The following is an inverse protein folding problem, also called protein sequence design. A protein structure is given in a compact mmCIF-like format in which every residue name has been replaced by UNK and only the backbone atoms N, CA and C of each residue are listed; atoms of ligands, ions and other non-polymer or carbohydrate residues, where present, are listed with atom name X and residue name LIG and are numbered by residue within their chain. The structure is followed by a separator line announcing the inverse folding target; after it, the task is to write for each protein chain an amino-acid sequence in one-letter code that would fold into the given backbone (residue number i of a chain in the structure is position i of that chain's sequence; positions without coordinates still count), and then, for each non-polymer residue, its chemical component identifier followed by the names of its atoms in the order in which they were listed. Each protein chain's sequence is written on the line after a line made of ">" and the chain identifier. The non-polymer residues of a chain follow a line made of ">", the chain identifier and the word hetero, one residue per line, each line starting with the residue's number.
data_IF_419411208527
#
_entry.id   IF_419411208527
#
_cell.length_a   1.000
_cell.length_b   1.000
_cell.length_c   1.000
_cell.angle_alpha   90.00
_cell.angle_beta   90.00
_cell.angle_gamma   90.00
#
_symmetry.space_group_name_H-M   'P 1'
#
loop_
_entity.id
_entity.type
_entity.pdbx_description
1 polymer ?
#
# COMPACT_ATOMS: atom_id res chain seq x y z
N UNK A 1 -9.28 20.48 10.43
CA UNK A 1 -10.40 19.28 9.82
C UNK A 1 -9.84 17.76 9.87
N UNK A 2 -9.92 16.79 10.45
CA UNK A 2 -9.50 15.54 10.34
C UNK A 2 -9.89 14.41 9.41
N UNK A 3 -9.09 14.60 7.91
CA UNK A 3 -9.42 13.92 7.12
C UNK A 3 -9.97 12.23 7.17
N UNK A 4 -9.57 11.38 7.77
CA UNK A 4 -9.77 10.54 8.67
C UNK A 4 -11.12 10.56 9.34
N UNK A 5 -11.63 10.96 10.11
CA UNK A 5 -13.17 11.08 10.88
C UNK A 5 -13.63 11.35 9.02
N UNK A 6 -14.00 12.00 8.06
CA UNK A 6 -14.68 12.22 7.54
C UNK A 6 -14.61 11.20 5.98
N UNK A 7 -13.53 10.64 5.92
CA UNK A 7 -13.51 9.37 5.67
C UNK A 7 -14.13 8.20 6.15
N UNK A 8 -14.23 8.17 7.31
CA UNK A 8 -14.89 7.15 7.45
C UNK A 8 -16.21 7.09 7.87
N UNK A 9 -16.82 8.25 7.23
CA UNK A 9 -18.05 8.57 7.17
C UNK A 9 -19.10 8.16 5.90
N UNK A 10 -17.96 8.07 5.10
CA UNK A 10 -18.59 7.99 3.81
C UNK A 10 -19.38 6.77 3.05
N UNK A 11 -20.38 6.86 2.60
CA UNK A 11 -21.34 5.51 2.39
C UNK A 11 -20.67 4.90 0.75
N UNK A 12 -20.06 5.89 0.28
CA UNK A 12 -19.13 5.54 -1.43
C UNK A 12 -17.75 5.73 -1.05
N UNK A 13 -16.84 5.66 -0.51
CA UNK A 13 -15.38 5.92 -0.74
C UNK A 13 -14.69 5.41 -2.10
N UNK A 14 -13.97 5.89 -2.30
CA UNK A 14 -12.80 5.60 -3.40
C UNK A 14 -11.93 4.42 -2.51
N UNK A 15 -11.46 3.35 -2.84
CA UNK A 15 -10.87 2.28 -2.14
C UNK A 15 -9.70 2.53 -1.92
N UNK A 16 -9.06 3.71 -2.81
CA UNK A 16 -8.19 4.10 -2.68
C UNK A 16 -8.09 5.76 -2.87
N UNK A 17 -8.47 6.72 -1.86
CA UNK A 17 -8.21 7.99 -1.75
C UNK A 17 -6.41 8.18 -1.78
N UNK A 18 -5.82 8.21 -2.78
CA UNK A 18 -4.50 8.80 -2.39
C UNK A 18 -4.07 9.79 -2.16
N UNK A 19 -4.05 10.23 -0.38
CA UNK A 19 -4.31 11.50 0.24
C UNK A 19 -2.95 12.68 -1.27
N UNK A 20 -3.29 13.87 -1.22
CA UNK A 20 -2.49 14.65 -2.17
C UNK A 20 -1.73 14.85 -0.89
N UNK A 21 -0.03 14.37 -1.20
CA UNK A 21 1.09 14.94 0.38
C UNK A 21 1.33 15.75 -1.38
N UNK A 22 1.73 17.44 -0.13
CA UNK A 22 2.81 18.20 -0.37
C UNK A 22 4.40 17.65 -0.71
N UNK A 23 4.63 17.63 -1.98
CA UNK A 23 5.67 16.76 -2.73
C UNK A 23 7.23 16.70 -1.79
N UNK A 24 7.02 17.88 -0.60
CA UNK A 24 8.12 17.69 0.89
C UNK A 24 7.43 16.35 1.56
N UNK A 25 6.12 16.83 1.96
CA UNK A 25 5.65 15.44 2.89
C UNK A 25 6.10 14.10 2.34
N UNK A 26 5.45 14.40 0.76
CA UNK A 26 5.65 12.59 0.40
C UNK A 26 7.20 12.41 0.36
N UNK A 27 8.21 13.15 -0.22
CA UNK A 27 9.93 13.19 0.06
C UNK A 27 9.93 12.26 1.46
N UNK A 28 9.88 12.59 2.70
CA UNK A 28 9.84 12.24 3.94
C UNK A 28 9.53 11.39 3.81
N UNK A 29 7.71 11.02 3.82
CA UNK A 29 7.66 9.88 3.62
C UNK A 29 8.39 8.05 3.19
N UNK A 30 8.74 8.57 1.37
CA UNK A 30 9.53 8.17 1.13
C UNK A 30 10.32 7.37 1.43
N UNK A 31 11.47 8.30 2.21
CA UNK A 31 12.61 8.37 3.19
C UNK A 31 12.37 7.67 4.52
N UNK A 32 11.54 7.34 4.54
CA UNK A 32 10.84 6.53 6.06
C UNK A 32 10.50 5.64 5.80
N UNK A 33 9.84 5.63 4.61
CA UNK A 33 9.58 3.72 4.18
C UNK A 33 10.65 3.21 3.92
N UNK A 34 11.79 3.76 2.81
CA UNK A 34 12.94 3.26 2.95
C UNK A 34 14.07 2.73 3.86
N UNK A 35 14.15 3.66 5.27
CA UNK A 35 14.72 3.69 6.34
C UNK A 35 13.74 2.06 6.99
N UNK A 36 12.76 2.65 7.10
CA UNK A 36 11.86 1.28 7.39
C UNK A 36 12.33 0.08 7.34
N UNK A 37 12.31 -0.51 6.14
CA UNK A 37 11.94 -1.42 5.51
C UNK A 37 13.70 -2.00 4.69
N UNK A 38 14.31 -1.01 5.17
CA UNK A 38 15.73 -1.49 4.94
C UNK A 38 16.31 -2.08 6.61
N UNK A 39 15.83 -1.99 7.63
CA UNK A 39 16.12 -2.64 8.50
C UNK A 39 15.89 -4.36 8.36
N UNK A 40 16.02 -5.37 9.36
CA UNK A 40 15.89 -6.79 9.81
C UNK A 40 14.23 -6.62 9.38
N UNK A 41 13.97 -6.68 10.27
CA UNK A 41 12.41 -6.51 10.26
C UNK A 41 11.64 -6.21 9.40
N UNK A 42 11.88 -4.97 9.30
CA UNK A 42 11.35 -4.59 8.09
C UNK A 42 11.21 -5.18 6.82
N UNK A 43 12.61 -6.00 6.65
CA UNK A 43 12.95 -6.94 5.10
C UNK A 43 11.87 -8.18 5.79
N UNK A 44 11.78 -8.71 6.69
CA UNK A 44 11.17 -9.71 6.94
C UNK A 44 9.19 -9.72 7.09
N UNK A 45 8.80 -8.61 7.16
CA UNK A 45 7.49 -7.93 6.82
C UNK A 45 7.14 -7.83 5.82
N UNK A 46 7.97 -7.02 4.83
CA UNK A 46 7.77 -6.66 3.30
C UNK A 46 7.91 -8.01 2.48
N UNK A 47 8.80 -8.97 2.98
CA UNK A 47 8.73 -10.34 2.34
C UNK A 47 7.06 -11.18 2.32
N UNK A 48 6.58 -11.11 3.92
CA UNK A 48 5.79 -11.77 4.36
C UNK A 48 4.57 -10.73 3.25
N UNK A 49 4.35 -9.53 3.12
CA UNK A 49 3.41 -9.00 2.84
C UNK A 49 3.37 -9.01 1.42
N UNK A 50 4.53 -9.66 0.39
CA UNK A 50 4.81 -9.79 -1.18
C UNK A 50 4.36 -11.15 -1.09
N UNK A 51 4.43 -12.12 -0.22
CA UNK A 51 3.85 -13.83 -0.40
C UNK A 51 2.22 -13.44 -0.20
N UNK A 52 1.77 -12.78 0.94
CA UNK A 52 0.22 -12.63 0.71
C UNK A 52 -0.51 -12.22 -0.56
N UNK A 53 0.12 -11.13 -1.26
CA UNK A 53 -0.04 -10.19 -2.35
C UNK A 53 -0.16 -10.81 -3.56
N UNK A 54 0.91 -11.27 -3.47
CA UNK A 54 1.61 -11.73 -5.15
C UNK A 54 1.55 -13.08 -5.14
N UNK A 55 1.48 -13.90 -4.45
CA UNK A 55 1.75 -15.26 -4.59
C UNK A 55 0.20 -16.11 -4.60
N UNK A 56 -0.81 -15.25 -4.56
CA UNK A 56 -1.90 -16.26 -4.53
C UNK A 56 -2.57 -16.10 -5.91
N UNK A 57 -3.28 -17.66 -6.08
CA UNK A 57 -3.58 -17.89 -7.28
C UNK A 57 -5.44 -17.95 -7.13
N UNK A 58 -6.08 -17.59 -7.78
CA UNK A 58 -7.53 -18.13 -7.72
C UNK A 58 -8.12 -18.62 -8.80
N UNK A 59 -8.78 -19.58 -8.04
CA UNK A 59 -9.27 -20.97 -9.28
C UNK A 59 -10.79 -19.68 -9.95
N UNK A 60 -11.33 -20.86 -11.72
CA UNK A 60 -11.82 -20.26 -12.32
C UNK A 60 -13.33 -19.65 -11.32
N UNK A 61 -13.81 -20.55 -10.22
CA UNK A 61 -14.90 -20.82 -9.64
C UNK A 61 -14.57 -19.03 -8.79
N UNK A 62 -14.02 -18.28 -8.77
CA UNK A 62 -13.78 -17.36 -7.19
C UNK A 62 -14.70 -16.53 -7.95
N UNK A 63 -15.55 -15.51 -7.17
CA UNK A 63 -16.06 -14.21 -7.44
C UNK A 63 -15.27 -13.20 -7.84
N UNK A 64 -15.80 -12.10 -8.44
CA UNK A 64 -15.25 -10.98 -8.98
C UNK A 64 -15.13 -9.67 -7.52
N UNK A 65 -16.13 -9.51 -6.75
CA UNK A 65 -15.56 -9.57 -5.36
C UNK A 65 -14.32 -10.00 -4.63
N UNK A 66 -14.22 -11.19 -4.89
CA UNK A 66 -12.79 -11.84 -4.08
C UNK A 66 -11.22 -11.06 -5.00
N UNK A 67 -11.68 -11.23 -6.17
CA UNK A 67 -10.44 -11.09 -7.16
C UNK A 67 -10.12 -9.76 -7.21
N UNK A 68 -11.09 -8.16 -6.70
CA UNK A 68 -11.53 -7.50 -6.80
C UNK A 68 -10.29 -6.67 -5.33
N UNK A 69 -10.87 -7.56 -4.04
CA UNK A 69 -10.28 -7.36 -2.79
C UNK A 69 -8.69 -7.85 -3.09
N UNK A 70 -8.78 -8.75 -3.70
CA UNK A 70 -7.09 -9.03 -4.15
C UNK A 70 -6.55 -8.10 -4.61
N UNK A 71 -7.04 -7.24 -5.80
CA UNK A 71 -6.47 -6.37 -6.49
C UNK A 71 -6.11 -4.90 -5.69
N UNK A 72 -6.51 -4.92 -4.80
CA UNK A 72 -7.08 -4.08 -4.22
C UNK A 72 -5.48 -3.87 -2.99
N UNK A 73 -4.89 -5.02 -2.42
CA UNK A 73 -4.27 -5.58 -1.58
C UNK A 73 -2.71 -5.72 -2.15
N UNK A 74 -3.07 -6.24 -3.56
CA UNK A 74 -1.87 -5.60 -4.52
C UNK A 74 -1.57 -4.33 -4.86
N UNK A 75 -2.38 -4.00 -5.46
CA UNK A 75 -1.95 -2.07 -5.39
C UNK A 75 -1.33 -1.43 -4.14
N UNK A 76 -2.31 -1.89 -2.81
CA UNK A 76 -1.10 -1.60 -1.57
C UNK A 76 0.35 -2.18 -1.62
N UNK A 77 0.78 -3.03 -1.27
CA UNK A 77 2.11 -3.48 -1.84
C UNK A 77 2.86 -2.75 -2.88
N UNK A 78 2.69 -2.93 -3.95
CA UNK A 78 2.57 -2.31 -4.93
C UNK A 78 3.22 -1.01 -4.71
N UNK A 79 2.24 -0.31 -3.91
CA UNK A 79 2.81 1.21 -3.38
C UNK A 79 3.50 1.23 -2.90
N UNK A 80 3.81 0.58 -1.40
CA UNK A 80 4.57 0.42 -0.94
C UNK A 80 6.46 0.52 -1.22
N UNK A 81 6.40 -0.75 -2.16
CA UNK A 81 7.64 -0.47 -2.81
C UNK A 81 8.03 0.30 -3.56
N UNK A 82 7.03 1.41 -4.14
CA UNK A 82 7.23 2.39 -4.96
C UNK A 82 7.63 3.54 -3.69
N UNK A 83 7.36 3.60 -2.69
CA UNK A 83 7.95 4.57 -1.58
C UNK A 83 9.39 4.27 -1.51
N UNK A 84 9.50 2.98 -0.87
CA UNK A 84 10.66 2.36 -0.58
C UNK A 84 11.80 2.69 -2.00
N UNK A 85 11.52 2.25 -2.72
CA UNK A 85 12.54 2.82 -3.88
C UNK A 85 12.77 4.31 -4.15
N UNK A 86 11.47 4.97 -4.39
CA UNK A 86 12.12 6.37 -4.38
C UNK A 86 12.77 6.81 -3.06
N UNK A 87 12.48 6.47 -1.99
CA UNK A 87 13.22 6.98 -0.99
C UNK A 87 14.78 6.25 -0.83
N UNK A 88 15.23 5.35 -1.93
CA UNK A 88 16.42 4.99 -1.96
C UNK A 88 17.18 5.78 -3.11
N UNK A 89 16.72 6.32 -4.11
CA UNK A 89 17.33 6.98 -4.80
C UNK A 89 16.95 8.88 -4.52
N UNK A 90 16.31 9.01 -3.90
CA UNK A 90 16.62 10.57 -3.48
C UNK A 90 17.48 10.40 -1.68
#
# INVERSE_FOLDING_TARGET
>A
MNPIKDLLASKNKPVFEVPDFRTAERIELEKAYARLFGTDDGKLVLSHMQELAFMRAYGAESSDAQIRYAEGQRALVAQIMRFINAGRGN
#
